data_IF_419964909142
#
_entry.id   IF_419964909142
#
_cell.length_a   1.000
_cell.length_b   1.000
_cell.length_c   1.000
_cell.angle_alpha   90.00
_cell.angle_beta   90.00
_cell.angle_gamma   90.00
#
_symmetry.space_group_name_H-M   'P 1'
#
loop_
_entity.id
_entity.type
_entity.pdbx_description
1 polymer ?
#
# COMPACT_ATOMS: atom_id res chain seq x y z
N UNK A 1 24.46 -70.24 -51.46
CA UNK A 1 25.09 -69.83 -51.18
C UNK A 1 25.22 -69.21 -49.51
N UNK A 2 25.18 -69.41 -48.37
CA UNK A 2 25.35 -68.21 -46.99
C UNK A 2 24.02 -68.36 -46.58
N UNK A 3 23.48 -69.05 -45.81
CA UNK A 3 22.32 -68.66 -44.65
C UNK A 3 23.28 -67.57 -43.79
N UNK A 4 22.29 -66.84 -42.71
CA UNK A 4 22.66 -66.25 -41.31
C UNK A 4 21.16 -65.84 -40.85
N UNK A 5 21.33 -66.63 -39.57
CA UNK A 5 19.96 -66.68 -38.65
C UNK A 5 20.12 -65.57 -37.74
N UNK A 6 18.86 -65.03 -36.72
CA UNK A 6 18.86 -64.53 -35.86
C UNK A 6 17.82 -63.36 -35.49
N UNK A 7 16.81 -63.65 -35.04
CA UNK A 7 17.01 -63.72 -33.48
C UNK A 7 15.96 -63.19 -32.74
N UNK A 8 15.00 -63.40 -32.10
CA UNK A 8 13.67 -62.82 -31.69
C UNK A 8 14.05 -61.45 -30.61
N UNK A 9 13.44 -60.29 -30.93
CA UNK A 9 12.54 -59.32 -29.96
C UNK A 9 11.33 -59.29 -29.69
N UNK A 10 10.56 -60.04 -28.99
CA UNK A 10 9.33 -59.77 -28.74
C UNK A 10 8.58 -58.09 -27.97
N UNK A 11 8.66 -57.22 -28.57
CA UNK A 11 8.42 -55.89 -28.01
C UNK A 11 7.13 -56.12 -27.04
N UNK A 12 7.29 -56.52 -25.89
CA UNK A 12 6.24 -55.85 -24.78
C UNK A 12 5.95 -54.80 -24.66
N UNK A 13 5.19 -54.48 -25.49
CA UNK A 13 4.51 -53.05 -25.27
C UNK A 13 4.15 -53.10 -23.96
N UNK A 14 4.89 -52.33 -22.97
CA UNK A 14 4.42 -52.45 -21.54
C UNK A 14 3.88 -51.12 -21.66
N UNK A 15 2.59 -51.28 -21.26
CA UNK A 15 1.58 -50.23 -21.18
C UNK A 15 2.43 -48.74 -20.73
N UNK A 16 2.60 -47.49 -20.88
CA UNK A 16 2.85 -46.78 -20.44
C UNK A 16 1.48 -46.38 -19.27
N UNK A 17 1.75 -46.49 -18.25
CA UNK A 17 0.69 -46.82 -17.12
C UNK A 17 1.18 -44.82 -16.58
N UNK A 18 0.68 -43.58 -17.34
CA UNK A 18 0.55 -41.98 -17.08
C UNK A 18 1.60 -42.41 -15.60
N UNK A 19 2.58 -41.69 -15.41
CA UNK A 19 3.37 -41.96 -14.06
C UNK A 19 2.61 -40.66 -13.40
N UNK A 20 1.59 -40.51 -12.50
CA UNK A 20 1.30 -39.85 -11.50
C UNK A 20 2.11 -39.31 -10.80
N UNK A 21 3.01 -38.54 -11.54
CA UNK A 21 3.69 -37.79 -11.39
C UNK A 21 2.60 -36.78 -10.36
N UNK A 22 2.67 -37.58 -9.05
CA UNK A 22 1.77 -37.03 -7.97
C UNK A 22 2.50 -35.68 -7.54
N UNK A 23 2.15 -34.34 -8.25
CA UNK A 23 3.07 -33.01 -7.70
C UNK A 23 2.19 -33.05 -6.25
N UNK A 24 3.75 -32.48 -6.05
CA UNK A 24 3.63 -32.79 -4.82
C UNK A 24 2.57 -31.45 -4.30
N UNK A 25 1.74 -31.97 -3.09
CA UNK A 25 0.54 -30.69 -2.63
C UNK A 25 1.41 -29.55 -2.98
N UNK A 26 1.48 -28.83 -3.22
CA UNK A 26 2.00 -27.41 -4.13
C UNK A 26 0.87 -26.75 -2.76
N UNK A 27 2.31 -26.23 -1.81
CA UNK A 27 2.04 -25.59 -0.45
C UNK A 27 0.87 -24.15 -0.96
N UNK A 28 -0.31 -23.87 -0.82
CA UNK A 28 -1.43 -23.11 -1.15
C UNK A 28 -1.08 -21.67 -0.74
N UNK A 29 -0.48 -21.69 0.44
CA UNK A 29 0.31 -20.44 0.87
C UNK A 29 1.36 -20.01 -0.18
N UNK A 30 2.05 -20.85 -0.06
CA UNK A 30 3.70 -20.69 -0.95
C UNK A 30 3.28 -19.92 -2.44
N UNK A 31 2.37 -21.08 -2.84
CA UNK A 31 1.79 -20.61 -4.30
C UNK A 31 1.30 -19.43 -4.26
N UNK A 32 0.74 -19.01 -3.51
CA UNK A 32 -0.31 -17.71 -3.48
C UNK A 32 0.76 -16.49 -3.48
N UNK A 33 2.06 -16.53 -2.27
CA UNK A 33 2.43 -15.40 -2.10
C UNK A 33 3.96 -15.57 -3.26
N UNK A 34 3.89 -16.69 -4.17
CA UNK A 34 4.85 -16.92 -5.14
C UNK A 34 3.69 -16.14 -6.32
N UNK A 35 3.08 -15.84 -6.48
CA UNK A 35 1.74 -15.46 -7.46
C UNK A 35 1.35 -14.08 -7.09
N UNK A 36 1.47 -13.64 -5.80
CA UNK A 36 1.85 -11.91 -5.58
C UNK A 36 2.77 -11.25 -6.01
N UNK A 37 3.66 -11.69 -6.06
CA UNK A 37 5.29 -11.17 -5.95
C UNK A 37 5.27 -11.20 -7.20
N UNK A 38 5.25 -11.57 -7.85
CA UNK A 38 5.19 -11.98 -9.81
C UNK A 38 3.93 -10.73 -10.39
N UNK A 39 3.00 -10.43 -9.71
CA UNK A 39 1.92 -9.35 -9.76
C UNK A 39 2.64 -7.99 -10.62
N UNK A 40 2.02 -7.58 -11.45
CA UNK A 40 2.57 -6.24 -12.26
C UNK A 40 1.74 -5.38 -12.10
N UNK A 41 0.47 -5.47 -10.92
CA UNK A 41 -0.06 -4.24 -10.56
C UNK A 41 -0.62 -4.21 -9.19
N UNK A 42 -0.27 -3.43 -8.71
CA UNK A 42 -0.48 -2.99 -6.88
C UNK A 42 -1.54 -3.87 -6.33
N UNK A 43 -2.70 -3.33 -6.99
CA UNK A 43 -3.95 -3.80 -6.89
C UNK A 43 -4.23 -5.66 -7.17
N UNK A 44 -3.59 -6.02 -8.03
CA UNK A 44 -3.68 -7.42 -7.85
C UNK A 44 -3.08 -8.02 -7.02
N UNK A 45 -1.51 -7.47 -6.84
CA UNK A 45 -0.77 -7.79 -5.35
C UNK A 45 -1.59 -7.73 -4.07
N UNK A 46 -2.14 -6.70 -4.05
CA UNK A 46 -3.05 -7.06 -2.60
C UNK A 46 -4.15 -8.10 -2.46
N UNK A 47 -4.98 -8.37 -3.67
CA UNK A 47 -5.93 -9.02 -3.56
C UNK A 47 -5.53 -10.32 -3.26
N UNK A 48 -4.08 -10.99 -4.26
CA UNK A 48 -3.08 -12.48 -4.15
C UNK A 48 -3.23 -12.36 -2.59
N UNK A 49 -2.41 -11.37 -2.30
CA UNK A 49 -1.86 -11.39 -0.44
C UNK A 49 -3.40 -11.33 0.81
N UNK A 50 -4.57 -10.72 0.37
CA UNK A 50 -5.40 -10.87 0.74
C UNK A 50 -6.12 -12.94 0.99
N UNK A 51 -5.70 -13.30 -0.25
CA UNK A 51 -6.15 -14.75 -0.44
C UNK A 51 -5.17 -15.03 0.71
N UNK A 52 -3.51 -14.60 0.29
CA UNK A 52 -2.94 -15.32 1.02
C UNK A 52 -3.05 -15.16 2.86
N UNK A 53 -3.78 -14.74 3.17
CA UNK A 53 -4.21 -14.45 4.66
C UNK A 53 -5.16 -15.19 4.98
N UNK A 54 -5.94 -15.81 3.87
CA UNK A 54 -7.32 -16.77 4.19
C UNK A 54 -6.24 -18.10 4.00
N UNK A 55 -5.25 -18.46 3.04
CA UNK A 55 -4.88 -19.19 3.00
C UNK A 55 -3.76 -20.18 3.99
N UNK A 56 -2.88 -19.23 4.19
CA UNK A 56 -1.78 -19.50 4.91
C UNK A 56 -2.35 -19.78 6.35
N UNK A 57 -1.97 -21.30 7.23
CA UNK A 57 -2.48 -21.25 8.40
C UNK A 57 -1.91 -20.74 9.43
N UNK A 58 -0.96 -20.24 9.44
CA UNK A 58 0.01 -19.41 10.41
C UNK A 58 0.65 -18.10 10.30
N UNK A 59 0.56 -16.88 10.86
CA UNK A 59 1.33 -16.05 10.71
C UNK A 59 3.13 -16.24 10.56
N UNK A 60 3.32 -17.01 11.20
CA UNK A 60 4.88 -17.60 10.97
C UNK A 60 5.24 -18.06 9.04
N UNK A 61 4.43 -18.93 9.28
CA UNK A 61 3.99 -19.66 7.68
C UNK A 61 4.18 -18.53 6.74
N UNK A 62 2.87 -17.36 6.84
CA UNK A 62 2.89 -16.36 5.48
C UNK A 62 4.42 -15.69 5.69
N UNK A 63 4.71 -15.42 7.03
CA UNK A 63 6.18 -14.56 6.87
C UNK A 63 6.91 -14.98 6.42
N UNK A 64 7.64 -16.22 6.74
CA UNK A 64 8.45 -16.88 5.79
C UNK A 64 8.61 -17.12 4.60
N UNK A 65 7.43 -17.43 3.80
CA UNK A 65 7.02 -17.46 2.23
C UNK A 65 7.34 -16.09 2.39
N UNK A 66 6.27 -14.93 2.56
CA UNK A 66 6.98 -13.59 2.25
C UNK A 66 8.03 -12.79 1.80
N UNK A 67 9.25 -13.59 3.10
CA UNK A 67 10.56 -12.88 3.01
C UNK A 67 11.16 -13.49 2.36
N UNK A 68 10.86 -14.26 1.39
CA UNK A 68 11.24 -15.00 -0.05
C UNK A 68 11.28 -14.02 -1.19
N UNK A 69 10.57 -13.04 -0.67
CA UNK A 69 10.21 -11.85 -1.64
C UNK A 69 10.36 -10.20 -0.83
N UNK A 70 11.63 -10.24 -0.66
CA UNK A 70 11.76 -8.89 0.06
C UNK A 70 11.00 -7.42 -0.57
N UNK A 71 11.29 -6.97 -1.78
CA UNK A 71 10.32 -6.26 -2.94
C UNK A 71 8.83 -6.33 -2.80
N UNK A 72 8.18 -7.25 -2.36
CA UNK A 72 7.16 -7.31 -2.69
C UNK A 72 5.74 -6.29 -1.73
N UNK A 73 6.43 -5.84 -0.63
CA UNK A 73 5.29 -4.83 -0.12
C UNK A 73 5.98 -3.48 0.06
N UNK A 74 7.19 -3.06 0.16
CA UNK A 74 8.01 -1.75 0.34
C UNK A 74 7.51 -1.44 1.96
N UNK A 75 7.09 -2.70 2.50
CA UNK A 75 7.29 -2.35 3.84
C UNK A 75 7.34 -3.94 4.84
N UNK A 76 7.61 -3.49 6.27
CA UNK A 76 7.68 -4.95 6.79
C UNK A 76 6.14 -5.54 6.83
N UNK A 77 6.76 -6.79 7.29
CA UNK A 77 5.26 -7.77 6.65
C UNK A 77 4.77 -7.97 8.24
N UNK A 78 5.28 -7.57 9.48
CA UNK A 78 4.56 -6.88 10.76
C UNK A 78 3.34 -6.08 10.38
N UNK A 79 4.48 -4.75 10.06
CA UNK A 79 3.35 -3.76 9.40
C UNK A 79 2.33 -4.11 8.66
N UNK A 80 2.14 -4.57 7.92
CA UNK A 80 1.54 -4.91 6.54
C UNK A 80 0.46 -6.02 6.71
N UNK A 81 0.96 -6.60 8.02
CA UNK A 81 -0.44 -7.61 8.69
C UNK A 81 -0.80 -6.88 9.21
N UNK A 82 -0.42 -6.05 10.38
CA UNK A 82 -1.04 -5.21 11.43
C UNK A 82 -1.76 -4.15 10.50
N UNK A 83 -1.61 -3.48 9.42
CA UNK A 83 -2.66 -2.41 9.07
C UNK A 83 -3.29 -3.17 8.16
N UNK A 84 -3.29 -4.19 7.39
CA UNK A 84 -4.30 -4.88 6.60
C UNK A 84 -5.44 -5.88 7.16
N UNK A 85 -5.14 -6.49 8.65
CA UNK A 85 -6.24 -7.20 9.39
C UNK A 85 -7.31 -6.04 10.43
N UNK A 86 -6.55 -4.68 10.33
CA UNK A 86 -7.66 -3.65 10.98
C UNK A 86 -8.24 -3.18 10.12
N UNK A 87 -7.69 -2.57 8.41
CA UNK A 87 -8.69 -1.80 7.45
C UNK A 87 -9.42 -2.70 6.40
N UNK A 88 -9.28 -3.98 6.21
CA UNK A 88 -9.50 -4.65 5.41
C UNK A 88 -11.31 -4.74 5.55
N UNK A 89 -12.06 -4.57 4.54
CA UNK A 89 -13.48 -4.49 4.33
C UNK A 89 -13.81 -5.46 4.47
N UNK A 90 -13.45 -6.63 3.89
CA UNK A 90 -13.75 -8.33 3.58
C UNK A 90 -13.72 -8.70 4.61
N UNK A 91 -14.49 -9.49 5.26
CA UNK A 91 -15.01 -10.17 6.30
C UNK A 91 -14.67 -11.41 6.52
N UNK A 92 -14.32 -12.09 5.51
CA UNK A 92 -13.00 -13.20 5.21
C UNK A 92 -11.45 -13.08 5.65
N UNK A 93 -11.10 -11.97 4.83
CA UNK A 93 -9.94 -11.10 5.22
C UNK A 93 -9.38 -11.03 7.01
N UNK A 94 -10.69 -10.31 7.53
CA UNK A 94 -10.60 -9.75 9.01
C UNK A 94 -11.13 -11.04 10.10
N UNK A 95 -11.72 -12.26 9.53
CA UNK A 95 -12.00 -13.54 10.23
C UNK A 95 -10.57 -14.42 9.71
N UNK A 96 -9.82 -14.39 9.07
CA UNK A 96 -8.85 -15.01 8.65
C UNK A 96 -7.87 -15.41 10.10
N UNK A 97 -7.28 -16.83 10.06
CA UNK A 97 -6.32 -17.23 11.45
C UNK A 97 -5.13 -16.35 11.33
N UNK A 98 -4.87 -15.77 10.88
CA UNK A 98 -3.58 -14.52 10.81
C UNK A 98 -4.25 -13.42 11.40
N UNK A 99 -5.29 -12.55 11.03
CA UNK A 99 -5.86 -11.61 11.73
C UNK A 99 -6.29 -11.93 12.94
N UNK A 100 -6.96 -13.08 13.61
CA UNK A 100 -7.55 -13.33 14.64
C UNK A 100 -6.22 -13.85 15.63
N UNK A 101 -5.06 -13.80 14.88
CA UNK A 101 -3.57 -14.10 15.70
C UNK A 101 -3.53 -13.24 17.32
N UNK A 102 -2.71 -13.70 18.27
CA UNK A 102 -2.89 -12.79 18.98
C UNK A 102 -1.23 -12.22 18.64
N UNK A 103 -0.37 -12.49 17.92
CA UNK A 103 1.02 -12.04 17.10
C UNK A 103 0.38 -11.05 16.53
N UNK A 104 -0.53 -10.65 15.65
CA UNK A 104 -1.40 -9.91 15.07
C UNK A 104 -2.11 -8.82 15.99
N UNK A 105 -2.96 -9.35 17.24
CA UNK A 105 -3.54 -8.70 18.40
C UNK A 105 -2.54 -7.38 18.82
N UNK A 106 -1.28 -7.99 19.24
CA UNK A 106 -0.49 -7.21 19.48
C UNK A 106 0.53 -6.00 19.05
N UNK A 107 -0.04 -6.10 17.47
CA UNK A 107 0.56 -5.14 16.23
C UNK A 107 -0.35 -4.20 16.18
N UNK A 108 -1.77 -4.62 16.28
CA UNK A 108 -2.99 -3.45 16.20
C UNK A 108 -3.15 -2.49 17.22
N UNK A 109 -2.40 -2.42 17.96
CA UNK A 109 -2.34 -1.53 18.81
C UNK A 109 -1.02 -0.57 18.36
N UNK A 110 -1.35 1.18 17.36
CA UNK A 110 -0.88 1.45 17.02
C UNK A 110 0.34 1.75 18.41
N UNK A 111 1.51 2.16 17.61
CA UNK A 111 2.27 2.38 18.61
C UNK A 111 1.68 3.58 19.35
N UNK A 112 1.64 3.56 21.05
CA UNK A 112 1.18 4.71 21.72
C UNK A 112 1.76 6.18 21.60
N UNK A 113 2.80 6.25 20.72
CA UNK A 113 3.84 7.70 19.74
C UNK A 113 3.79 7.27 18.14
N UNK A 114 2.42 6.59 17.71
CA UNK A 114 1.87 7.27 16.50
C UNK A 114 2.48 8.53 16.40
N UNK A 115 2.92 9.62 15.95
CA UNK A 115 3.10 10.76 15.99
C UNK A 115 1.78 10.99 15.42
N UNK A 116 0.65 11.99 16.04
CA UNK A 116 -0.15 12.42 15.63
C UNK A 116 0.20 12.87 14.79
N UNK A 117 -0.23 12.75 13.36
CA UNK A 117 -0.18 12.95 12.10
C UNK A 117 -0.70 14.60 11.96
N UNK A 118 0.44 15.40 12.21
CA UNK A 118 -0.16 16.84 12.50
C UNK A 118 0.98 17.55 11.16
N UNK A 119 0.25 18.36 10.64
CA UNK A 119 0.95 19.56 9.83
C UNK A 119 1.30 20.77 10.60
N UNK A 120 3.00 21.17 10.72
CA UNK A 120 3.18 22.32 11.13
C UNK A 120 3.39 23.09 9.82
N UNK A 121 2.98 24.34 9.98
CA UNK A 121 2.39 25.55 8.92
C UNK A 121 2.59 26.90 9.66
N UNK A 122 3.40 27.60 8.79
CA UNK A 122 3.51 28.65 8.88
C UNK A 122 2.63 29.72 9.21
N UNK A 123 1.90 30.71 9.68
CA UNK A 123 0.89 31.41 8.83
C UNK A 123 1.17 32.96 8.65
N UNK A 124 0.66 33.78 7.81
CA UNK A 124 0.84 34.86 7.36
C UNK A 124 1.71 35.78 8.27
N UNK A 125 0.90 36.12 9.52
CA UNK A 125 1.64 36.91 10.45
C UNK A 125 3.12 35.90 10.98
N UNK A 126 3.10 34.79 10.84
CA UNK A 126 4.91 34.27 11.18
C UNK A 126 4.90 33.00 12.55
N UNK A 127 3.91 32.96 13.02
CA UNK A 127 3.28 31.84 13.82
C UNK A 127 3.65 30.73 13.48
N UNK A 128 3.94 29.66 13.73
CA UNK A 128 3.33 28.05 13.94
C UNK A 128 2.28 27.75 14.25
N UNK A 129 1.70 27.14 13.76
CA UNK A 129 -0.09 26.16 13.71
C UNK A 129 0.02 24.85 13.15
N UNK A 130 -0.61 24.08 13.96
CA UNK A 130 -0.24 23.03 14.12
C UNK A 130 -2.10 22.26 13.02
N UNK A 131 -2.14 21.70 12.25
CA UNK A 131 -3.13 21.50 11.11
C UNK A 131 -3.19 19.86 11.77
N UNK A 132 -4.19 19.47 11.89
CA UNK A 132 -4.80 18.22 12.33
C UNK A 132 -5.91 17.29 11.54
N UNK A 133 -5.76 16.72 10.77
CA UNK A 133 -6.54 15.86 10.16
C UNK A 133 -8.25 15.75 10.60
N UNK A 134 -9.30 15.97 10.60
CA UNK A 134 -10.85 16.44 10.57
C UNK A 134 -12.08 16.41 9.48
N UNK A 135 -12.89 15.68 9.98
CA UNK A 135 -13.58 15.55 8.49
C UNK A 135 -14.33 16.25 7.97
N UNK A 136 -14.00 15.89 6.59
CA UNK A 136 -13.79 17.34 5.63
C UNK A 136 -12.62 18.22 5.39
N UNK A 137 -11.41 17.61 5.76
CA UNK A 137 -10.02 18.06 5.33
C UNK A 137 -9.28 17.17 5.88
N UNK A 138 -9.00 16.46 4.27
CA UNK A 138 -8.07 14.95 3.46
C UNK A 138 -6.69 16.04 4.12
N UNK A 139 -6.04 14.66 4.49
CA UNK A 139 -4.76 14.87 4.47
C UNK A 139 -4.16 13.81 3.05
N UNK A 140 -3.25 14.43 2.36
CA UNK A 140 -2.64 13.57 1.50
C UNK A 140 -0.67 13.19 2.12
N UNK A 141 -0.12 11.96 2.29
CA UNK A 141 1.15 11.94 3.06
C UNK A 141 1.37 12.42 4.08
N UNK A 142 0.73 13.37 4.84
CA UNK A 142 1.01 13.85 6.00
C UNK A 142 1.02 15.46 5.91
N UNK A 143 0.48 15.88 4.94
CA UNK A 143 0.21 17.36 4.33
C UNK A 143 -1.33 17.49 4.07
N UNK A 144 -2.43 18.79 4.56
CA UNK A 144 -3.32 19.10 4.07
C UNK A 144 -3.75 18.67 2.55
N UNK A 145 -4.25 18.43 2.23
CA UNK A 145 -4.24 17.73 0.35
C UNK A 145 -4.82 19.45 -0.50
N UNK A 146 -5.07 20.59 0.41
CA UNK A 146 -5.01 21.84 0.01
C UNK A 146 -3.51 22.40 -0.23
N UNK A 147 -2.59 21.79 0.28
CA UNK A 147 -1.08 21.94 -0.15
C UNK A 147 -0.73 21.20 -1.26
N UNK A 148 -1.33 19.82 -0.61
CA UNK A 148 -0.51 19.00 -1.35
C UNK A 148 -0.97 19.06 -3.19
N UNK A 149 -2.31 20.07 -3.57
CA UNK A 149 -2.45 20.33 -4.35
C UNK A 149 -2.02 21.33 -5.53
N UNK A 150 -1.50 22.25 -4.44
CA UNK A 150 -0.66 23.18 -5.03
C UNK A 150 0.13 22.83 -6.02
N UNK A 151 1.42 22.60 -6.33
CA UNK A 151 2.43 21.99 -7.20
C UNK A 151 1.63 21.36 -8.23
N UNK A 152 0.36 21.09 -8.30
CA UNK A 152 -0.02 20.65 -9.40
C UNK A 152 -1.10 21.72 -10.20
N UNK A 153 -1.47 22.31 -9.40
CA UNK A 153 -1.79 23.80 -9.44
C UNK A 153 -1.45 24.59 -10.15
N UNK A 154 0.06 24.68 -10.01
CA UNK A 154 1.28 25.91 -10.34
C UNK A 154 1.62 25.03 -11.76
N UNK A 155 1.65 23.75 -12.07
CA UNK A 155 1.87 23.34 -13.32
C UNK A 155 0.61 22.89 -14.15
N UNK A 156 -0.38 23.37 -13.79
CA UNK A 156 -1.59 22.82 -14.83
C UNK A 156 -2.26 24.59 -15.29
N UNK A 157 -2.08 25.33 -14.29
CA UNK A 157 -2.55 26.74 -14.44
C UNK A 157 -1.64 28.06 -14.12
N UNK A 158 -0.44 27.52 -13.38
CA UNK A 158 0.53 28.88 -13.52
C UNK A 158 0.50 29.44 -12.34
N UNK A 159 0.73 30.92 -12.37
CA UNK A 159 0.41 32.17 -11.52
C UNK A 159 -1.03 31.97 -11.07
N UNK A 160 -1.79 32.19 -11.92
CA UNK A 160 -3.56 32.67 -12.10
C UNK A 160 -3.86 31.59 -11.05
N UNK A 161 -3.75 30.26 -11.17
CA UNK A 161 -3.79 29.30 -10.57
C UNK A 161 -3.75 29.00 -8.82
N UNK A 162 -3.07 29.70 -8.70
CA UNK A 162 -1.78 29.75 -7.16
C UNK A 162 -2.48 30.93 -6.58
N UNK A 163 -3.00 32.01 -7.42
CA UNK A 163 -3.30 33.63 -7.23
C UNK A 163 -4.97 33.08 -6.44
N UNK A 164 -5.59 32.61 -7.08
CA UNK A 164 -6.95 31.87 -6.84
C UNK A 164 -7.09 31.41 -5.21
N UNK A 165 -6.03 30.18 -5.07
CA UNK A 165 -6.01 29.60 -3.97
C UNK A 165 -5.48 30.95 -3.00
N UNK A 166 -4.48 31.49 -3.16
CA UNK A 166 -4.32 32.58 -2.08
C UNK A 166 -5.45 33.30 -2.01
N UNK A 167 -6.30 33.82 -2.95
CA UNK A 167 -6.81 35.00 -2.55
C UNK A 167 -8.55 33.91 -1.83
N UNK A 168 -8.94 32.93 -2.03
CA UNK A 168 -9.53 32.35 -1.68
C UNK A 168 -9.00 31.71 -0.25
N UNK A 169 -7.95 31.71 0.40
CA UNK A 169 -7.31 31.64 1.86
C UNK A 169 -7.74 32.75 2.16
N UNK A 170 -6.87 33.78 1.78
CA UNK A 170 -6.95 35.11 2.59
C UNK A 170 -8.71 35.46 3.21
N UNK A 171 -9.33 35.86 2.25
CA UNK A 171 -10.75 36.35 2.49
C UNK A 171 -11.65 34.94 3.75
N UNK A 172 -10.90 33.96 4.38
CA UNK A 172 -11.12 33.15 5.30
C UNK A 172 -10.29 33.28 6.62
N UNK A 173 -9.55 34.79 6.57
CA UNK A 173 -7.96 34.56 7.46
C UNK A 173 -9.05 35.00 9.03
N UNK A 174 -10.16 35.65 9.10
CA UNK A 174 -11.18 36.31 10.63
C UNK A 174 -11.72 34.97 10.54
N UNK A 175 -12.03 33.65 10.29
CA UNK A 175 -12.46 32.67 10.23
C UNK A 175 -12.55 31.82 11.67
N UNK A 176 -13.02 32.22 13.00
CA UNK A 176 -13.14 32.22 14.40
C UNK A 176 -12.96 30.54 14.52
N UNK A 177 -13.23 29.26 12.98
CA UNK A 177 -13.05 27.98 13.23
C UNK A 177 -11.80 27.45 12.02
N UNK A 178 -11.50 28.23 11.19
CA UNK A 178 -10.27 27.90 10.08
C UNK A 178 -9.66 28.74 10.11
N UNK A 179 -9.34 30.25 10.73
CA UNK A 179 -8.88 31.59 10.47
C UNK A 179 -7.59 31.00 10.54
N UNK A 180 -6.62 30.59 11.42
CA UNK A 180 -5.52 30.14 11.19
C UNK A 180 -4.78 29.33 10.36
N UNK A 181 -5.49 28.06 10.05
CA UNK A 181 -5.55 26.96 9.22
C UNK A 181 -5.37 27.74 7.52
N UNK A 182 -6.46 28.55 7.69
CA UNK A 182 -6.37 29.85 6.26
C UNK A 182 -5.50 30.73 6.02
N UNK A 183 -4.59 31.29 7.32
CA UNK A 183 -3.93 31.38 7.23
C UNK A 183 -2.28 30.91 6.70
N UNK A 184 -2.22 29.73 6.82
CA UNK A 184 -1.11 28.77 6.63
C UNK A 184 -1.16 28.42 5.22
N UNK A 185 -2.42 28.03 4.41
CA UNK A 185 -2.59 27.63 3.10
C UNK A 185 -2.15 29.12 2.19
N UNK A 186 -2.92 30.43 3.01
CA UNK A 186 -2.42 31.46 1.97
C UNK A 186 -1.03 31.87 1.89
N UNK A 187 -0.34 31.44 3.08
CA UNK A 187 1.19 31.64 3.33
C UNK A 187 1.91 30.52 2.49
N UNK A 188 1.61 29.07 2.51
CA UNK A 188 2.07 28.40 1.58
C UNK A 188 1.74 28.69 -0.27
N UNK A 189 0.79 29.36 -0.39
CA UNK A 189 0.56 30.03 -1.68
C UNK A 189 1.80 30.87 -1.88
N UNK A 190 1.67 31.70 -1.28
CA UNK A 190 2.57 32.85 -1.53
C UNK A 190 4.48 32.31 -1.77
N UNK A 191 3.98 31.29 -0.92
CA UNK A 191 5.71 30.67 -1.12
C UNK A 191 5.84 30.09 -2.40
N UNK A 192 4.31 29.24 -3.07
CA UNK A 192 5.00 28.87 -3.87
C UNK A 192 4.40 29.57 -5.39
N UNK A 193 4.52 30.95 -5.53
CA UNK A 193 4.04 32.05 -6.29
C UNK A 193 5.64 32.68 -6.02
N UNK A 194 5.90 32.35 -4.81
CA UNK A 194 7.87 33.63 -4.85
C UNK A 194 8.83 32.17 -5.88
N UNK A 195 8.59 30.98 -5.35
CA UNK A 195 9.27 29.76 -5.96
C UNK A 195 8.84 29.78 -7.76
N UNK A 196 8.09 29.85 -8.03
CA UNK A 196 7.68 29.86 -9.77
C UNK A 196 8.01 31.22 -9.85
N UNK A 197 8.12 31.98 -9.31
CA UNK A 197 8.24 33.31 -10.39
C UNK A 197 7.04 34.08 -10.65
N UNK A 198 6.13 34.09 -9.98
CA UNK A 198 5.16 35.23 -10.26
C UNK A 198 5.43 36.62 -9.66
N UNK A 199 5.48 37.57 -10.20
CA UNK A 199 5.95 38.71 -9.85
C UNK A 199 4.20 40.11 -9.92
#
# INVERSE_FOLDING_TARGET
MIALVLGTAVLTTAACAPDTEQAAPTDPCRSTIDEASAAAEISRQVELLDRALIVCPTVETFAVNAQRHPTMLGIDIATYLGTRCFTADEEAVRMSRICSSESIATTTLPPTDVPEVVYVGTTLDGREVEIRPRAGRPFDEGIPSVIAEMPGIALLTGCEGIEAVLEQWIARIDDPVIGDEASVYAQQALDVLTYIQCD
#
